data_IF_878532296506
#
_entry.id   IF_878532296506
#
_cell.length_a   1.000
_cell.length_b   1.000
_cell.length_c   1.000
_cell.angle_alpha   90.00
_cell.angle_beta   90.00
_cell.angle_gamma   90.00
#
_symmetry.space_group_name_H-M   'P 1'
#
loop_
_entity.id
_entity.type
_entity.pdbx_description
1 polymer ?
#
# COMPACT_ATOMS: atom_id res chain seq x y z
N UNK A 1 25.25 7.53 -3.58
CA UNK A 1 25.37 8.38 -3.27
C UNK A 1 26.35 7.97 -1.49
N UNK A 2 26.85 8.94 -1.32
CA UNK A 2 27.51 8.54 0.58
C UNK A 2 26.62 9.02 1.23
N UNK A 3 26.59 8.58 2.29
CA UNK A 3 25.39 8.60 3.32
C UNK A 3 26.18 10.00 4.12
N UNK A 4 25.49 10.85 4.72
CA UNK A 4 26.66 11.87 5.71
C UNK A 4 26.35 11.12 7.04
N UNK A 5 27.49 11.36 8.15
CA UNK A 5 27.52 11.01 9.07
C UNK A 5 26.71 11.64 9.80
N UNK A 6 25.83 12.89 10.04
CA UNK A 6 24.75 13.09 10.81
C UNK A 6 23.83 12.18 11.09
N UNK A 7 23.55 11.81 9.90
CA UNK A 7 22.07 10.94 9.91
C UNK A 7 22.35 9.30 10.63
N UNK A 8 23.37 8.73 10.94
CA UNK A 8 23.80 7.48 11.84
C UNK A 8 23.94 8.19 13.42
N UNK A 9 23.93 9.41 13.43
CA UNK A 9 24.29 10.19 14.83
C UNK A 9 23.02 10.48 15.65
N UNK A 10 22.12 11.07 14.15
CA UNK A 10 20.68 10.72 14.60
C UNK A 10 19.71 9.80 15.03
N UNK A 11 20.05 8.49 13.67
CA UNK A 11 19.76 7.51 14.39
C UNK A 11 19.76 6.48 15.49
N UNK A 12 20.78 6.87 16.36
CA UNK A 12 22.14 6.76 17.21
C UNK A 12 20.94 7.27 18.72
N UNK A 13 20.67 8.49 18.29
CA UNK A 13 20.00 9.69 19.42
C UNK A 13 18.29 9.36 19.22
N UNK A 14 17.87 9.09 18.61
CA UNK A 14 16.32 8.51 18.36
C UNK A 14 15.96 7.16 18.57
N UNK A 15 17.47 5.97 18.94
CA UNK A 15 16.58 4.56 19.49
C UNK A 15 15.75 5.21 21.25
N UNK A 16 14.93 4.13 21.26
CA UNK A 16 14.58 3.02 20.31
C UNK A 16 13.54 3.24 19.64
N UNK A 17 12.88 4.24 18.93
CA UNK A 17 11.95 5.00 17.79
C UNK A 17 12.96 4.81 16.51
N UNK A 18 12.15 4.97 15.09
CA UNK A 18 12.63 5.01 14.11
C UNK A 18 13.13 6.42 13.91
N UNK A 19 14.94 7.09 13.80
CA UNK A 19 14.67 8.19 12.92
C UNK A 19 14.44 8.27 11.59
N UNK A 20 13.84 9.69 11.48
CA UNK A 20 13.76 9.76 9.50
C UNK A 20 14.21 11.16 9.63
N UNK A 21 14.73 11.40 8.18
CA UNK A 21 15.12 12.76 7.83
C UNK A 21 15.75 12.66 5.98
N UNK A 22 15.83 13.78 5.90
CA UNK A 22 16.33 13.61 3.97
C UNK A 22 18.04 13.89 3.74
N UNK A 23 18.22 13.68 2.70
CA UNK A 23 19.72 14.37 2.17
C UNK A 23 19.28 15.39 1.17
N UNK A 24 19.08 16.86 1.67
CA UNK A 24 19.06 17.92 0.89
C UNK A 24 20.47 18.69 0.63
N UNK A 25 20.86 18.90 -0.99
CA UNK A 25 22.06 19.19 -1.42
C UNK A 25 23.63 18.64 -0.58
N UNK A 26 23.28 17.32 -0.68
CA UNK A 26 24.36 16.12 -0.21
C UNK A 26 24.65 16.33 1.47
N UNK A 27 23.93 16.77 2.35
CA UNK A 27 23.74 17.42 3.89
C UNK A 27 22.45 16.59 4.22
N UNK A 28 22.57 16.15 5.50
CA UNK A 28 21.73 15.43 6.37
C UNK A 28 20.86 16.29 6.83
N UNK A 29 19.47 16.25 6.86
CA UNK A 29 18.37 17.13 7.71
C UNK A 29 17.40 16.66 8.55
N UNK A 30 18.01 16.13 9.73
CA UNK A 30 16.95 15.40 10.44
C UNK A 30 15.68 16.02 10.35
N UNK A 31 14.47 15.03 10.21
CA UNK A 31 12.84 15.47 10.20
C UNK A 31 12.35 14.45 11.70
N UNK A 32 10.91 15.22 12.06
CA UNK A 32 10.44 14.51 13.10
C UNK A 32 9.63 13.48 12.79
N UNK A 33 9.82 11.95 13.68
CA UNK A 33 8.71 11.29 12.80
C UNK A 33 7.58 11.24 13.54
N UNK A 34 6.60 11.75 12.75
CA UNK A 34 4.88 11.69 13.38
C UNK A 34 4.26 10.33 13.35
N UNK A 35 4.82 9.30 13.20
CA UNK A 35 3.96 7.82 13.47
C UNK A 35 3.25 8.09 14.70
N UNK A 36 2.64 7.03 14.88
CA UNK A 36 1.44 6.52 15.71
C UNK A 36 2.22 5.55 16.62
N UNK A 37 3.18 4.54 15.71
CA UNK A 37 3.84 3.83 16.71
C UNK A 37 5.29 3.90 16.23
N UNK A 38 6.33 4.94 16.37
CA UNK A 38 7.17 5.50 16.16
C UNK A 38 8.32 4.69 16.16
N UNK A 39 8.48 3.15 17.20
CA UNK A 39 8.89 2.35 16.99
C UNK A 39 9.01 0.98 15.76
N UNK A 40 7.79 1.63 15.30
CA UNK A 40 7.68 0.39 14.26
C UNK A 40 7.64 1.00 12.86
N UNK A 41 7.57 2.36 12.66
CA UNK A 41 7.71 2.64 11.31
C UNK A 41 7.71 4.17 11.55
N UNK A 42 7.95 5.03 10.29
CA UNK A 42 8.08 6.25 10.35
C UNK A 42 7.06 7.07 9.42
N UNK A 43 7.15 7.89 9.83
CA UNK A 43 5.92 9.30 8.81
C UNK A 43 6.74 10.64 9.34
N UNK A 44 7.36 11.03 8.05
CA UNK A 44 8.15 12.46 8.13
C UNK A 44 7.10 12.84 8.35
N UNK A 45 7.31 14.31 9.19
CA UNK A 45 6.39 15.96 9.51
C UNK A 45 6.47 16.28 7.89
N UNK A 46 5.19 16.68 7.49
CA UNK A 46 5.02 17.43 6.31
C UNK A 46 5.53 18.81 5.99
N UNK A 47 5.82 19.23 7.38
CA UNK A 47 6.02 21.16 7.61
C UNK A 47 7.99 21.03 7.24
N UNK A 48 8.24 19.59 7.81
CA UNK A 48 9.80 19.58 7.97
C UNK A 48 9.85 19.16 6.48
N UNK A 49 9.13 18.23 5.52
CA UNK A 49 9.18 18.01 4.11
C UNK A 49 9.04 19.12 3.62
N UNK A 50 8.71 20.01 3.59
CA UNK A 50 8.24 21.18 3.18
C UNK A 50 9.51 22.23 2.84
N UNK A 51 9.95 21.94 4.38
CA UNK A 51 10.93 23.28 4.95
C UNK A 51 12.44 22.79 3.94
N UNK A 52 12.66 21.46 3.80
CA UNK A 52 13.70 20.44 3.39
C UNK A 52 14.05 21.24 2.19
N UNK A 53 12.32 20.74 1.11
CA UNK A 53 12.33 21.59 -0.38
C UNK A 53 12.18 23.03 -0.68
N UNK A 54 12.59 23.62 0.52
CA UNK A 54 12.75 25.14 0.39
C UNK A 54 14.28 25.31 0.08
N UNK A 55 14.89 24.60 1.04
CA UNK A 55 16.46 24.58 1.56
C UNK A 55 17.45 24.40 0.12
N UNK A 56 17.03 23.56 -0.53
CA UNK A 56 17.73 23.08 -1.91
C UNK A 56 16.91 21.65 -1.81
N UNK A 57 17.50 20.76 -2.87
CA UNK A 57 17.50 19.80 -3.74
C UNK A 57 17.17 18.48 -2.60
N UNK A 58 15.85 17.93 -2.63
CA UNK A 58 16.13 16.60 -1.82
C UNK A 58 16.30 15.33 -2.90
N UNK A 59 17.48 14.74 -2.34
CA UNK A 59 18.05 13.72 -2.93
C UNK A 59 18.01 12.17 -2.12
N UNK A 60 17.81 12.21 -1.11
CA UNK A 60 17.19 10.90 -0.65
C UNK A 60 16.36 10.73 0.87
N UNK A 61 15.85 9.74 1.06
CA UNK A 61 14.96 9.37 1.93
C UNK A 61 16.02 9.06 3.12
N UNK A 62 15.84 9.03 4.48
CA UNK A 62 17.11 8.13 5.14
C UNK A 62 15.96 8.19 6.25
N UNK A 63 16.02 6.47 6.59
CA UNK A 63 15.44 6.47 8.25
C UNK A 63 16.26 5.59 8.79
N UNK A 64 16.04 4.65 9.64
CA UNK A 64 16.54 3.92 10.84
C UNK A 64 16.10 2.86 11.39
N UNK A 65 16.10 1.79 11.22
CA UNK A 65 15.20 0.08 12.01
C UNK A 65 15.95 -0.36 13.54
N UNK A 66 15.14 0.36 14.45
CA UNK A 66 15.64 -0.28 15.62
C UNK A 66 15.38 -1.58 16.19
N UNK A 67 16.65 -2.20 16.44
CA UNK A 67 17.02 -3.73 16.87
C UNK A 67 16.94 -4.72 15.49
N UNK A 68 16.55 -4.11 14.36
CA UNK A 68 16.41 -4.62 12.80
C UNK A 68 17.62 -4.98 12.28
N UNK A 69 17.87 -5.54 11.16
CA UNK A 69 18.73 -5.59 10.16
C UNK A 69 18.53 -4.49 9.05
N UNK A 70 18.92 -3.90 8.75
CA UNK A 70 19.14 -2.95 7.72
C UNK A 70 18.61 -3.30 6.10
N UNK A 71 17.78 -4.16 6.59
CA UNK A 71 17.11 -4.91 5.12
C UNK A 71 15.31 -4.36 4.69
N UNK A 72 15.27 -3.49 3.69
CA UNK A 72 13.57 -2.30 3.42
C UNK A 72 13.30 -3.99 4.01
N UNK A 73 12.22 -3.13 4.58
CA UNK A 73 10.40 -3.86 4.37
C UNK A 73 9.57 -3.39 3.53
N UNK A 74 8.96 -4.46 3.25
CA UNK A 74 7.91 -3.76 1.90
C UNK A 74 7.53 -2.82 2.01
N UNK A 75 7.32 -1.99 2.81
CA UNK A 75 6.84 -0.67 2.85
C UNK A 75 7.69 -0.05 2.73
N UNK A 76 8.83 0.10 3.51
CA UNK A 76 9.75 0.80 2.65
C UNK A 76 10.01 0.50 0.70
N UNK A 77 9.97 -0.41 0.16
CA UNK A 77 10.04 -0.76 -1.23
C UNK A 77 8.83 0.16 -1.68
N UNK A 78 7.88 0.31 -1.40
CA UNK A 78 6.15 0.93 -1.59
C UNK A 78 6.76 2.72 -1.86
N UNK A 79 7.01 2.74 -0.42
CA UNK A 79 7.60 4.26 -0.51
C UNK A 79 8.78 4.73 -1.12
N UNK A 80 9.64 4.07 -0.99
CA UNK A 80 10.81 4.64 -2.09
C UNK A 80 10.17 4.26 -3.73
N UNK A 81 9.82 3.61 -4.41
CA UNK A 81 9.11 3.69 -5.19
C UNK A 81 8.20 4.32 -6.02
N UNK A 82 7.08 4.94 -5.24
CA UNK A 82 6.49 6.32 -4.70
C UNK A 82 6.95 7.70 -4.79
N UNK A 83 8.06 7.81 -3.66
CA UNK A 83 8.12 8.85 -3.48
C UNK A 83 9.72 8.86 -5.36
N UNK A 84 10.26 7.66 -5.40
CA UNK A 84 10.28 8.13 -6.80
C UNK A 84 12.29 8.37 -6.60
N UNK A 85 12.43 8.47 -4.90
CA UNK A 85 13.97 8.63 -4.47
C UNK A 85 15.05 8.03 -4.24
N UNK A 86 16.18 7.52 -3.54
CA UNK A 86 16.63 6.98 -2.91
C UNK A 86 16.92 6.53 -1.88
N UNK A 87 16.54 5.22 -0.68
CA UNK A 87 16.39 5.51 0.06
C UNK A 87 17.90 4.91 1.29
N UNK A 88 17.91 5.76 2.24
CA UNK A 88 19.01 4.49 3.29
C UNK A 88 18.31 4.21 4.44
N UNK A 89 18.43 2.96 5.00
CA UNK A 89 17.86 2.21 5.85
C UNK A 89 19.53 1.92 6.96
N UNK A 90 19.12 2.50 8.08
CA UNK A 90 20.23 2.61 8.92
C UNK A 90 19.39 1.48 10.03
N UNK A 91 20.19 0.03 9.95
CA UNK A 91 20.14 -0.76 11.46
C UNK A 91 20.70 0.17 12.70
N UNK A 92 20.01 0.02 14.18
CA UNK A 92 20.78 0.61 15.07
C UNK A 92 20.21 -0.64 16.13
N UNK A 93 21.65 -0.96 16.38
CA UNK A 93 21.43 -2.27 17.89
C UNK A 93 21.63 -1.56 19.05
N UNK A 94 21.01 -1.64 19.75
CA UNK A 94 21.22 -1.64 21.37
C UNK A 94 21.90 0.12 21.57
N UNK A 95 21.33 0.52 20.34
CA UNK A 95 21.90 2.25 20.42
C UNK A 95 22.74 2.66 19.40
N UNK A 96 23.45 1.74 18.70
CA UNK A 96 24.78 1.55 17.60
C UNK A 96 24.24 1.61 16.29
N UNK A 97 24.56 2.60 15.65
CA UNK A 97 24.39 2.47 13.93
C UNK A 97 25.48 1.85 13.46
N UNK A 98 24.80 0.56 13.08
CA UNK A 98 25.16 -0.23 11.70
C UNK A 98 25.40 -0.21 10.44
N UNK A 99 25.85 -0.91 9.27
CA UNK A 99 25.78 -0.32 7.99
C UNK A 99 24.53 0.02 7.26
N UNK A 100 24.42 1.22 6.86
CA UNK A 100 22.99 1.15 5.93
C UNK A 100 23.31 0.78 5.13
N UNK A 101 21.53 0.32 4.49
CA UNK A 101 21.71 -0.50 3.00
C UNK A 101 20.94 1.15 2.49
N UNK A 102 21.09 1.02 0.79
CA UNK A 102 20.78 2.09 -0.20
C UNK A 102 19.59 0.81 -0.98
N UNK A 103 18.22 1.67 -0.87
CA UNK A 103 17.32 0.96 -1.92
C UNK A 103 16.87 2.22 -2.91
N UNK A 104 17.32 1.40 -3.99
CA UNK A 104 16.64 2.36 -4.71
C UNK A 104 15.65 2.42 -5.74
N UNK A 105 14.60 3.11 -6.56
CA UNK A 105 13.47 2.81 -7.27
C UNK A 105 14.11 1.84 -8.50
N UNK A 106 12.98 1.31 -9.01
CA UNK A 106 13.39 -0.06 -9.73
C UNK A 106 12.20 -0.16 -10.91
N UNK A 107 11.35 0.65 -10.14
CA UNK A 107 10.09 0.50 -11.13
C UNK A 107 9.27 -0.72 -10.52
N UNK A 108 9.84 -1.57 -9.14
CA UNK A 108 9.38 -2.60 -8.39
C UNK A 108 7.81 -2.58 -8.16
N UNK A 109 7.23 -3.34 -8.52
CA UNK A 109 5.66 -3.73 -8.05
C UNK A 109 5.22 -4.97 -7.16
N UNK A 110 4.92 -4.61 -6.08
CA UNK A 110 4.33 -5.72 -5.18
C UNK A 110 3.42 -7.03 -6.12
N UNK A 111 3.46 -8.00 -5.48
CA UNK A 111 2.82 -8.93 -6.72
C UNK A 111 1.21 -9.00 -5.63
N UNK A 112 0.20 -8.84 -6.87
CA UNK A 112 -1.26 -9.52 -6.53
C UNK A 112 -1.41 -9.88 -5.35
N UNK A 113 -0.76 -11.87 -5.71
CA UNK A 113 -0.81 -12.78 -5.19
C UNK A 113 0.48 -13.22 -4.50
N UNK A 114 0.11 -13.53 -3.26
CA UNK A 114 1.19 -13.61 -2.32
C UNK A 114 2.28 -12.39 -1.62
N UNK A 115 1.68 -11.92 -1.81
CA UNK A 115 1.58 -10.11 -1.12
C UNK A 115 1.66 -10.16 0.35
N UNK A 116 2.61 -9.81 1.37
CA UNK A 116 2.58 -9.68 2.38
C UNK A 116 1.98 -7.94 2.66
N UNK A 117 1.25 -8.45 4.28
CA UNK A 117 0.33 -7.45 4.37
C UNK A 117 0.67 -6.32 5.17
N UNK A 118 0.74 -4.92 4.73
CA UNK A 118 1.21 -3.80 5.89
C UNK A 118 0.06 -3.39 5.82
N UNK A 119 -0.53 -2.78 6.59
CA UNK A 119 -2.12 -2.11 6.79
C UNK A 119 -1.13 -0.33 6.00
N UNK A 120 -2.32 0.13 5.38
CA UNK A 120 -2.82 1.71 4.53
C UNK A 120 -1.42 1.22 3.54
N UNK A 121 -0.52 0.45 3.15
CA UNK A 121 0.10 0.08 1.87
C UNK A 121 -0.41 -1.26 0.90
N UNK A 122 -0.43 -2.58 1.53
CA UNK A 122 -0.31 -3.63 1.14
C UNK A 122 -1.63 -3.71 2.21
N UNK A 123 -2.84 -3.90 1.70
CA UNK A 123 -4.33 -4.54 2.28
C UNK A 123 -5.21 -4.70 1.57
N UNK A 124 -6.50 -4.85 1.73
CA UNK A 124 -7.85 -5.44 1.00
C UNK A 124 -7.69 -3.61 -0.09
N UNK A 125 -8.03 -2.97 0.38
CA UNK A 125 -8.27 -1.77 -0.62
C UNK A 125 -7.14 -1.41 -1.17
N UNK A 126 -5.45 -1.55 -0.85
CA UNK A 126 -4.53 -1.35 -2.20
C UNK A 126 -4.66 -2.79 -3.25
N UNK A 127 -4.89 -3.73 -3.02
CA UNK A 127 -5.20 -4.81 -3.75
C UNK A 127 -5.80 -4.61 -5.09
N UNK A 128 -7.25 -3.87 -4.50
CA UNK A 128 -8.00 -3.30 -5.49
C UNK A 128 -7.75 -1.98 -6.23
N UNK A 129 -6.81 -1.46 -5.52
CA UNK A 129 -6.62 -0.24 -6.36
C UNK A 129 -5.15 -0.63 -7.89
N UNK A 130 -4.23 -1.51 -7.06
CA UNK A 130 -3.07 -2.18 -8.13
C UNK A 130 -3.91 -3.32 -9.37
N UNK A 131 -4.91 -3.69 -8.33
CA UNK A 131 -5.49 -4.60 -9.77
C UNK A 131 -6.27 -4.03 -10.56
N UNK A 132 -7.01 -2.42 -10.61
CA UNK A 132 -7.35 -1.55 -11.22
C UNK A 132 -6.44 -1.00 -12.45
N UNK A 133 -5.51 -0.73 -11.86
CA UNK A 133 -4.10 0.08 -12.39
C UNK A 133 -3.81 -1.16 -13.48
N UNK A 134 -3.51 -2.17 -12.94
CA UNK A 134 -2.19 -3.33 -13.72
C UNK A 134 -3.31 -4.03 -14.61
N UNK A 135 -4.17 -4.55 -14.04
CA UNK A 135 -5.29 -5.13 -14.82
C UNK A 135 -6.44 -4.39 -16.24
N UNK A 136 -6.53 -3.40 -15.43
CA UNK A 136 -7.79 -2.67 -16.28
C UNK A 136 -7.18 -1.87 -16.93
N UNK A 137 -6.09 -1.08 -16.71
CA UNK A 137 -5.48 0.17 -17.14
C UNK A 137 -6.02 1.46 -16.17
N UNK A 138 -6.81 1.24 -15.12
CA UNK A 138 -7.66 2.37 -14.60
C UNK A 138 -6.90 3.29 -13.33
N UNK A 139 -5.92 4.13 -13.23
CA UNK A 139 -5.52 4.68 -12.13
C UNK A 139 -6.58 5.68 -10.80
N UNK A 140 -7.10 4.63 -9.97
CA UNK A 140 -8.20 5.39 -8.59
C UNK A 140 -7.64 6.25 -7.59
N UNK A 141 -6.41 6.53 -8.09
CA UNK A 141 -5.95 7.42 -7.02
C UNK A 141 -4.70 6.88 -5.41
N UNK A 142 -4.59 7.79 -4.81
CA UNK A 142 -3.79 6.67 -3.57
C UNK A 142 -4.97 7.82 -2.47
N UNK A 143 -5.64 6.57 -1.28
CA UNK A 143 -6.66 7.21 -0.87
C UNK A 143 -5.82 6.58 1.24
N UNK A 144 -5.76 7.84 1.87
CA UNK A 144 -4.95 7.47 3.40
C UNK A 144 -5.81 7.08 3.94
N UNK A 145 -6.25 5.99 5.05
CA UNK A 145 -6.63 5.45 6.06
C UNK A 145 -5.85 5.20 7.07
N UNK A 146 -6.63 5.36 7.90
CA UNK A 146 -6.16 5.45 9.71
C UNK A 146 -6.55 3.79 10.18
N UNK A 147 -5.56 3.09 10.69
CA UNK A 147 -5.42 1.71 11.09
C UNK A 147 -7.24 1.57 12.04
N UNK A 148 -7.30 0.41 12.03
CA UNK A 148 -9.13 0.10 12.59
C UNK A 148 -10.26 1.20 12.66
N UNK A 149 -10.25 2.00 11.47
CA UNK A 149 -11.48 2.80 10.93
C UNK A 149 -12.76 2.47 11.02
N UNK A 150 -12.77 1.55 10.53
CA UNK A 150 -14.12 0.25 10.80
C UNK A 150 -14.64 0.26 12.38
N UNK A 151 -13.72 0.24 13.17
CA UNK A 151 -14.55 0.22 14.90
C UNK A 151 -14.68 1.46 15.03
N UNK A 152 -14.66 2.45 14.39
CA UNK A 152 -15.56 3.84 14.65
C UNK A 152 -16.49 4.32 14.01
N UNK A 153 -16.67 3.05 13.08
CA UNK A 153 -18.26 3.09 12.37
C UNK A 153 -18.18 4.01 10.88
N UNK A 154 -16.85 4.31 10.88
CA UNK A 154 -16.65 5.40 9.52
C UNK A 154 -16.79 4.11 7.94
N UNK A 155 -18.13 4.43 7.19
CA UNK A 155 -18.29 3.24 6.10
C UNK A 155 -17.64 4.08 5.01
N UNK A 156 -15.96 3.74 4.88
CA UNK A 156 -15.13 4.44 3.93
C UNK A 156 -15.44 3.88 2.79
N UNK A 157 -15.57 2.38 2.42
CA UNK A 157 -15.52 2.07 1.08
C UNK A 157 -17.06 2.70 0.33
N UNK A 158 -18.23 2.58 1.25
CA UNK A 158 -19.58 3.50 -0.09
C UNK A 158 -19.30 4.61 -0.03
N UNK A 159 -18.27 5.40 1.07
CA UNK A 159 -17.85 6.69 0.77
C UNK A 159 -16.95 7.01 -0.30
N UNK A 160 -16.02 6.13 -0.87
CA UNK A 160 -14.96 6.23 -1.79
C UNK A 160 -15.17 5.75 -2.88
N UNK A 161 -16.25 4.16 -2.96
CA UNK A 161 -16.63 4.08 -4.17
C UNK A 161 -17.47 4.86 -5.28
N UNK A 162 -18.08 5.48 -4.97
CA UNK A 162 -19.14 6.43 -5.94
C UNK A 162 -18.29 7.72 -6.42
N UNK A 163 -17.17 8.19 -5.39
CA UNK A 163 -16.27 9.28 -6.04
C UNK A 163 -15.33 8.61 -6.93
N UNK A 164 -15.08 7.30 -6.49
CA UNK A 164 -13.91 6.49 -8.10
C UNK A 164 -14.77 5.81 -9.16
N UNK A 165 -15.75 6.57 -9.41
CA UNK A 165 -16.54 6.09 -10.30
C UNK A 165 -17.17 4.61 -10.48
N UNK A 166 -17.85 4.03 -9.03
CA UNK A 166 -18.30 3.00 -9.24
C UNK A 166 -20.07 3.12 -8.52
N UNK A 167 -20.45 1.89 -8.78
CA UNK A 167 -21.91 2.29 -8.66
C UNK A 167 -22.57 0.94 -8.18
N UNK A 168 -23.16 0.37 -7.97
CA UNK A 168 -23.66 -0.98 -6.91
C UNK A 168 -24.87 -1.68 -8.18
N UNK A 169 -24.03 -2.71 -8.21
CA UNK A 169 -25.35 -3.67 -9.21
C UNK A 169 -25.17 -4.97 -8.59
N UNK A 170 -26.08 -5.92 -9.38
CA UNK A 170 -27.14 -7.09 -8.74
C UNK A 170 -26.08 -8.41 -9.05
N UNK A 171 -25.57 -8.07 -10.26
CA UNK A 171 -25.30 -9.49 -11.26
C UNK A 171 -23.12 -9.14 -11.27
N UNK A 172 -22.64 -10.37 -11.23
CA UNK A 172 -21.69 -10.21 -10.67
C UNK A 172 -20.59 -10.49 -12.32
N UNK A 173 -19.21 -9.82 -12.64
CA UNK A 173 -18.83 -9.67 -13.73
C UNK A 173 -17.17 -9.84 -12.84
N UNK A 174 -16.22 -10.32 -13.98
CA UNK A 174 -14.94 -10.08 -13.88
C UNK A 174 -14.23 -8.64 -13.58
N UNK A 175 -13.65 -8.27 -12.78
CA UNK A 175 -13.04 -7.12 -12.28
C UNK A 175 -14.04 -6.21 -10.86
N UNK A 176 -16.08 -6.62 -10.60
CA UNK A 176 -15.96 -6.04 -9.91
C UNK A 176 -15.36 -5.93 -8.49
N UNK A 177 -15.79 -5.16 -7.79
CA UNK A 177 -15.66 -5.24 -6.03
C UNK A 177 -16.03 -5.77 -5.13
N UNK A 178 -16.42 -6.56 -5.00
CA UNK A 178 -17.23 -7.66 -3.49
C UNK A 178 -16.91 -6.23 -2.55
N UNK A 179 -17.44 -6.00 -1.92
CA UNK A 179 -17.57 -5.44 -0.21
C UNK A 179 -18.31 -6.49 0.45
N UNK A 180 -17.15 -6.74 1.60
CA UNK A 180 -17.56 -7.81 2.86
C UNK A 180 -17.58 -7.15 4.08
N UNK A 181 -18.26 -7.35 5.47
CA UNK A 181 -19.16 -7.16 6.43
C UNK A 181 -18.07 -8.44 7.35
N UNK A 182 -17.18 -8.45 8.02
CA UNK A 182 -16.49 -9.19 8.75
C UNK A 182 -16.43 -8.58 10.25
N UNK A 183 -17.10 -9.33 11.02
CA UNK A 183 -16.66 -9.03 12.28
C UNK A 183 -16.94 -7.34 12.66
N UNK A 184 -17.43 -6.26 11.88
CA UNK A 184 -17.29 -4.88 12.10
C UNK A 184 -18.76 -4.46 11.68
N UNK A 185 -19.37 -3.47 12.45
CA UNK A 185 -20.44 -2.73 12.29
C UNK A 185 -20.31 -2.18 10.95
N UNK A 186 -19.52 -2.15 10.14
CA UNK A 186 -19.45 -1.50 8.65
C UNK A 186 -18.69 -2.42 7.84
N UNK A 187 -19.22 -2.20 6.62
CA UNK A 187 -17.86 -3.57 5.40
C UNK A 187 -16.37 -3.01 5.72
N UNK A 188 -15.68 -4.12 6.19
CA UNK A 188 -14.25 -3.62 6.51
C UNK A 188 -13.52 -4.49 5.15
N UNK A 189 -13.87 -5.05 4.26
CA UNK A 189 -13.01 -6.03 3.68
C UNK A 189 -12.97 -5.95 2.29
N UNK A 190 -12.61 -5.51 0.96
CA UNK A 190 -12.82 -5.58 -0.03
C UNK A 190 -11.85 -6.55 -1.07
N UNK A 191 -12.46 -7.01 -2.12
CA UNK A 191 -11.84 -8.30 -3.06
C UNK A 191 -12.21 -7.88 -4.46
N UNK A 192 -11.46 -8.35 -5.21
CA UNK A 192 -12.05 -8.24 -6.68
C UNK A 192 -12.73 -10.01 -7.23
N UNK A 193 -13.80 -9.45 -7.68
CA UNK A 193 -14.07 -10.75 -8.52
C UNK A 193 -13.46 -11.08 -9.77
N UNK A 194 -12.59 -12.29 -10.23
CA UNK A 194 -12.05 -13.25 -11.09
C UNK A 194 -13.10 -14.07 -11.84
N UNK A 195 -13.63 -14.18 -12.88
CA UNK A 195 -14.76 -14.80 -13.54
C UNK A 195 -13.62 -15.96 -13.89
N UNK A 196 -11.92 -15.97 -14.64
CA UNK A 196 -11.76 -16.62 -15.13
C UNK A 196 -10.72 -17.02 -14.38
N UNK A 197 -10.44 -16.15 -13.61
CA UNK A 197 -9.30 -16.44 -12.44
C UNK A 197 -7.68 -16.01 -13.07
N UNK A 198 -7.75 -15.19 -13.93
CA UNK A 198 -6.53 -15.25 -14.70
C UNK A 198 -6.06 -13.89 -14.55
N UNK A 199 -4.96 -13.72 -13.86
CA UNK A 199 -4.26 -12.12 -13.72
C UNK A 199 -3.21 -12.34 -15.43
N UNK A 200 -3.40 -10.89 -15.99
CA UNK A 200 -2.24 -10.87 -17.09
C UNK A 200 -1.09 -10.55 -17.16
N UNK A 201 -1.19 -9.20 -15.84
CA UNK A 201 -0.09 -8.94 -15.37
C UNK A 201 1.12 -9.81 -14.26
N UNK A 202 0.37 -11.14 -14.25
CA UNK A 202 0.44 -12.40 -13.27
C UNK A 202 0.52 -13.73 -13.95
N UNK A 203 1.05 -13.99 -15.09
CA UNK A 203 0.64 -15.37 -16.29
C UNK A 203 1.06 -16.24 -15.29
N UNK A 204 2.15 -16.44 -14.41
CA UNK A 204 2.47 -17.90 -14.20
C UNK A 204 1.99 -18.17 -12.77
N UNK A 205 0.47 -17.61 -12.20
CA UNK A 205 -0.18 -18.23 -11.78
C UNK A 205 -1.18 -18.87 -12.52
N UNK A 206 -1.34 -20.19 -11.88
CA UNK A 206 -2.60 -20.77 -12.65
C UNK A 206 -4.15 -20.47 -12.49
N UNK A 207 -5.06 -20.50 -13.31
CA UNK A 207 -6.52 -19.72 -13.78
C UNK A 207 -7.21 -20.73 -12.24
N UNK A 208 -8.01 -19.36 -11.48
CA UNK A 208 -8.56 -19.93 -10.30
C UNK A 208 -9.78 -19.66 -10.96
N UNK A 209 -10.84 -20.13 -11.66
CA UNK A 209 -11.72 -19.44 -11.99
C UNK A 209 -13.25 -19.35 -10.55
N UNK A 210 -14.02 -17.59 -11.19
CA UNK A 210 -15.10 -18.04 -10.06
C UNK A 210 -14.41 -17.71 -8.63
N UNK A 211 -13.21 -16.83 -8.35
CA UNK A 211 -12.37 -16.39 -7.85
C UNK A 211 -12.76 -15.11 -6.88
N UNK A 212 -12.25 -14.28 -5.70
CA UNK A 212 -11.89 -13.32 -5.33
C UNK A 212 -10.92 -13.26 -4.55
N UNK A 213 -9.81 -12.27 -5.56
CA UNK A 213 -9.06 -11.88 -5.00
C UNK A 213 -8.90 -10.81 -3.99
N UNK A 214 -8.14 -10.98 -2.82
CA UNK A 214 -8.47 -10.23 -1.22
C UNK A 214 -7.13 -10.04 -0.58
N UNK A 215 -7.51 -9.24 0.05
CA UNK A 215 -5.92 -9.51 1.08
C UNK A 215 -6.29 -9.21 2.42
N UNK A 216 -6.34 -10.57 3.49
CA UNK A 216 -7.06 -10.29 4.81
C UNK A 216 -6.25 -9.56 5.48
N UNK A 217 -6.37 -8.99 6.36
CA UNK A 217 -5.60 -8.77 7.46
C UNK A 217 -4.36 -9.48 8.22
N UNK A 218 -3.25 -9.24 7.97
CA UNK A 218 -2.34 -9.87 8.53
C UNK A 218 -1.76 -11.82 7.70
N UNK A 219 -2.29 -11.62 6.98
CA UNK A 219 -2.44 -12.52 5.65
C UNK A 219 -1.49 -12.20 4.37
N UNK A 220 -1.14 -13.20 3.77
CA UNK A 220 -0.77 -12.53 2.39
C UNK A 220 -2.01 -12.37 1.29
N UNK A 221 -2.03 -12.10 0.54
CA UNK A 221 -2.74 -12.28 -0.16
C UNK A 221 -3.16 -13.24 -1.19
N UNK A 222 -4.61 -13.30 -1.97
CA UNK A 222 -4.60 -14.93 -2.38
C UNK A 222 -6.10 -14.67 -3.35
N UNK A 223 -6.04 -15.47 -4.15
CA UNK A 223 -7.16 -15.94 -4.81
C UNK A 223 -7.83 -17.07 -3.87
N UNK A 224 -9.18 -16.74 -3.53
CA UNK A 224 -10.07 -18.19 -2.68
C UNK A 224 -11.41 -18.45 -3.71
N UNK A 225 -11.53 -19.34 -3.38
CA UNK A 225 -12.88 -19.24 -4.38
C UNK A 225 -14.35 -18.50 -3.62
N UNK A 226 -14.92 -17.88 -4.94
CA UNK A 226 -15.96 -16.75 -4.53
C UNK A 226 -16.99 -17.86 -4.22
N UNK A 227 -17.65 -18.41 -3.12
CA UNK A 227 -18.76 -19.13 -2.49
C UNK A 227 -18.76 -18.97 -0.67
N UNK A 228 -19.67 -19.57 -0.36
CA UNK A 228 -19.54 -20.08 1.16
C UNK A 228 -19.51 -19.24 2.01
N UNK A 229 -18.43 -18.93 3.02
CA UNK A 229 -17.91 -17.87 3.74
C UNK A 229 -18.20 -16.40 3.10
N UNK A 230 -17.43 -16.30 1.91
CA UNK A 230 -17.20 -14.97 1.28
C UNK A 230 -18.58 -14.54 0.08
N UNK A 231 -19.39 -15.43 -0.07
CA UNK A 231 -20.41 -15.16 -0.27
C UNK A 231 -21.70 -14.65 0.64
N UNK A 232 -21.36 -15.06 1.71
CA UNK A 232 -22.64 -15.12 2.79
C UNK A 232 -21.85 -13.70 3.89
N UNK A 233 -20.96 -13.61 3.68
CA UNK A 233 -19.87 -11.75 3.85
C UNK A 233 -20.13 -10.70 3.17
N UNK A 234 -20.62 -10.91 2.08
CA UNK A 234 -20.60 -9.96 1.25
C UNK A 234 -22.45 -9.02 1.28
N UNK A 235 -21.94 -7.88 1.29
CA UNK A 235 -23.15 -7.34 1.61
C UNK A 235 -23.60 -6.18 0.58
N UNK A 236 -22.64 -6.00 -1.11
CA UNK A 236 -22.86 -5.39 -1.91
C UNK A 236 -21.66 -5.58 -2.83
N UNK A 237 -21.94 -5.41 -3.81
CA UNK A 237 -21.19 -5.11 -5.24
C UNK A 237 -20.74 -4.32 -6.50
N UNK A 238 -19.98 -3.77 -6.61
CA UNK A 238 -19.76 -2.47 -7.22
C UNK A 238 -18.81 -2.46 -8.53
N UNK A 239 -18.97 -1.79 -9.86
CA UNK A 239 -18.46 -1.99 -10.58
C UNK A 239 -18.13 -0.95 -11.45
N UNK A 240 -17.38 -0.64 -11.84
CA UNK A 240 -16.52 0.89 -12.45
C UNK A 240 -17.11 1.13 -13.55
N UNK A 241 -17.62 2.39 -13.88
CA UNK A 241 -18.31 2.90 -15.08
C UNK A 241 -17.73 2.61 -16.38
N UNK A 242 -16.06 2.73 -16.06
CA UNK A 242 -15.29 1.91 -18.24
C UNK A 242 -15.72 0.64 -18.11
N UNK A 243 -15.87 -0.20 -17.24
CA UNK A 243 -16.38 -1.73 -17.42
C UNK A 243 -17.90 -2.02 -18.70
N UNK A 244 -18.96 -1.13 -18.00
CA UNK A 244 -20.22 -0.98 -18.87
C UNK A 244 -19.77 -0.21 -20.41
N UNK A 245 -19.10 0.71 -20.33
CA UNK A 245 -18.95 1.25 -21.74
C UNK A 245 -17.91 0.90 -22.34
N UNK A 246 -17.04 -0.34 -21.97
CA UNK A 246 -16.58 -1.57 -22.92
C UNK A 246 -17.47 -2.91 -23.54
N UNK A 247 -18.12 -3.00 -22.47
CA UNK A 247 -19.33 -4.04 -22.71
C UNK A 247 -20.23 -3.47 -23.73
N UNK A 248 -20.45 -2.34 -23.62
CA UNK A 248 -21.44 -1.40 -24.87
C UNK A 248 -20.99 -1.30 -26.03
N UNK A 249 -19.62 -1.24 -26.24
CA UNK A 249 -18.57 -0.68 -27.61
C UNK A 249 -18.76 -2.56 -28.01
N UNK A 250 -18.34 -3.47 -27.26
CA UNK A 250 -18.38 -5.37 -27.46
C UNK A 250 -19.87 -5.44 -28.40
N UNK A 251 -20.82 -5.02 -27.74
CA UNK A 251 -22.26 -5.78 -28.07
C UNK A 251 -22.56 -4.76 -29.59
N UNK A 252 -22.00 -3.97 -29.91
CA UNK A 252 -22.37 -2.75 -30.72
C UNK A 252 -21.41 -2.80 -32.14
N UNK A 253 -20.75 -3.66 -32.03
CA UNK A 253 -19.99 -4.08 -33.27
C UNK A 253 -19.66 -5.69 -33.78
#
# INVERSE_FOLDING_TARGET
MRLPAAAKRHAEACYPVESCGLVVDGKYRPCRNIASTPSEHFVIDPADYKAAMREGEVQAVVHSHPDYQAQPSVADRVACEESGLPWAIIPVDQGKAGKHVWLEPEGWQAPLIGREFAHGVHDCLSIVLDFYRREMGIDLGHYEREDGWWDQGKDYYRELLPKAGFHPVSNLQHGDVVLMQIRSPVPNHAGIYLESGVLASEPEHYPAPQSILHHLYGRDSKRDPYGGYWLEKTVSIWRHETQDNQALREAGG
#
